data_IF_671074550602
#
_entry.id   IF_671074550602
#
_cell.length_a   1.000
_cell.length_b   1.000
_cell.length_c   1.000
_cell.angle_alpha   90.00
_cell.angle_beta   90.00
_cell.angle_gamma   90.00
#
_symmetry.space_group_name_H-M   'P 1'
#
loop_
_entity.id
_entity.type
_entity.pdbx_description
1 polymer ?
#
# COMPACT_ATOMS: atom_id res chain seq x y z
N UNK A 1 -3.57 10.11 0.61
CA UNK A 1 -2.48 11.01 0.75
C UNK A 1 -0.97 10.74 -0.18
N UNK A 2 0.13 11.72 -0.74
CA UNK A 2 0.89 11.12 -1.34
C UNK A 2 2.50 10.61 -0.39
N UNK A 3 2.91 10.01 -0.75
CA UNK A 3 4.05 9.59 0.18
C UNK A 3 5.32 9.34 -0.99
N UNK A 4 6.57 10.01 -0.53
CA UNK A 4 7.66 9.26 -1.32
C UNK A 4 8.41 8.10 -0.56
N UNK A 5 8.99 7.38 -0.91
CA UNK A 5 9.25 5.59 -0.77
C UNK A 5 10.81 5.92 -1.64
N UNK A 6 11.90 5.30 -1.20
CA UNK A 6 13.27 5.08 -1.79
C UNK A 6 13.33 3.62 -1.46
N UNK A 7 12.93 2.69 -2.58
CA UNK A 7 13.00 1.52 -2.68
C UNK A 7 12.28 1.13 -1.75
N UNK A 8 11.92 -0.12 -1.62
CA UNK A 8 11.07 -1.27 -0.37
C UNK A 8 10.13 -2.13 -1.58
N UNK A 9 9.38 -2.00 -0.16
CA UNK A 9 8.06 -2.85 -0.60
C UNK A 9 6.41 -2.38 -0.10
N UNK A 10 5.28 -2.48 -0.84
CA UNK A 10 4.18 -1.81 -0.79
C UNK A 10 3.64 -3.01 0.46
N UNK A 11 4.00 -3.75 0.77
CA UNK A 11 3.58 -4.42 1.73
C UNK A 11 4.11 -3.90 3.17
N UNK A 12 4.90 -3.68 3.45
CA UNK A 12 5.45 -2.75 4.52
C UNK A 12 4.74 -1.14 4.70
N UNK A 13 4.61 -0.77 3.25
CA UNK A 13 3.80 0.94 3.11
C UNK A 13 2.72 0.38 3.19
N UNK A 14 2.01 -0.31 2.91
CA UNK A 14 0.78 -0.84 3.41
C UNK A 14 0.28 -1.63 5.36
N UNK A 15 1.41 -1.99 5.41
CA UNK A 15 1.38 -2.13 6.65
C UNK A 15 1.53 -1.25 7.86
N UNK A 16 2.29 0.14 7.43
CA UNK A 16 2.73 1.20 8.24
C UNK A 16 1.50 2.12 8.39
N UNK A 17 0.86 2.26 7.11
CA UNK A 17 0.09 3.26 6.67
C UNK A 17 -1.35 2.95 6.78
N UNK A 18 -1.58 1.75 6.56
CA UNK A 18 -3.17 0.89 6.63
C UNK A 18 -3.22 0.08 7.46
N UNK A 19 -2.63 -0.11 8.25
CA UNK A 19 -2.21 -1.29 9.36
C UNK A 19 -2.44 -2.38 8.85
N UNK A 20 -2.44 -2.75 7.51
CA UNK A 20 -2.39 -4.02 7.06
C UNK A 20 -1.81 -3.86 5.89
N UNK A 21 -0.89 -5.21 5.47
CA UNK A 21 -0.35 -5.44 5.05
C UNK A 21 -0.67 -5.97 3.72
N UNK A 22 -1.71 -6.87 3.32
CA UNK A 22 -2.84 -7.25 2.51
C UNK A 22 -2.93 -6.54 1.49
N UNK A 23 -3.95 -4.50 2.06
CA UNK A 23 -3.87 -4.04 1.26
C UNK A 23 -3.09 -3.55 0.16
N UNK A 24 -1.70 -3.82 -0.03
CA UNK A 24 -0.72 -3.68 -0.58
C UNK A 24 -1.34 -3.62 -2.26
N UNK A 25 -2.31 -4.20 -2.40
CA UNK A 25 -3.13 -4.84 -3.97
C UNK A 25 -3.50 -2.85 -3.99
N UNK A 26 -4.16 -2.27 -3.07
CA UNK A 26 -5.27 -1.25 -3.02
C UNK A 26 -4.25 -0.01 -3.75
N UNK A 27 -2.98 0.15 -3.16
CA UNK A 27 -2.14 1.08 -2.75
C UNK A 27 -1.26 0.66 -4.98
N UNK A 28 -1.11 -0.48 -5.27
CA UNK A 28 -0.18 -0.58 -6.24
C UNK A 28 -1.40 -0.31 -7.12
N UNK A 29 -2.89 -0.54 -6.97
CA UNK A 29 -3.80 -0.24 -7.86
C UNK A 29 -4.03 1.48 -7.95
N UNK A 30 -4.29 2.36 -7.11
CA UNK A 30 -4.76 3.57 -7.13
C UNK A 30 -3.57 4.36 -7.87
N UNK A 31 -1.73 3.15 -7.59
CA UNK A 31 -0.71 4.07 -8.82
C UNK A 31 -1.16 3.57 -10.05
N UNK A 32 -1.34 2.70 -10.26
CA UNK A 32 -1.53 1.32 -11.47
C UNK A 32 0.09 0.93 -11.84
N UNK A 33 0.80 0.45 -10.46
CA UNK A 33 1.62 -0.40 -10.45
C UNK A 33 1.15 -2.06 -9.99
N UNK A 34 1.93 -3.00 -10.36
CA UNK A 34 1.50 -4.20 -10.50
C UNK A 34 2.33 -4.93 -9.66
N UNK A 35 3.15 -4.67 -9.44
CA UNK A 35 4.69 -5.10 -8.73
C UNK A 35 4.66 -4.33 -7.58
N UNK A 36 4.28 -5.22 -6.07
CA UNK A 36 4.87 -4.83 -5.05
C UNK A 36 5.88 -4.22 -4.68
N UNK A 37 7.34 -4.79 -5.26
CA UNK A 37 8.31 -4.19 -4.85
C UNK A 37 8.93 -2.84 -5.89
N UNK A 38 9.11 -1.59 -5.00
CA UNK A 38 9.75 -0.65 -5.51
C UNK A 38 11.31 -0.43 -5.13
N UNK A 39 11.51 0.41 -6.77
CA UNK A 39 13.03 0.22 -7.24
C UNK A 39 13.05 1.94 -7.54
N UNK A 40 14.09 2.23 -7.03
CA UNK A 40 14.75 3.74 -6.43
C UNK A 40 12.98 4.50 -6.05
N UNK A 41 13.54 5.74 -6.66
CA UNK A 41 12.34 7.13 -5.40
C UNK A 41 11.32 6.84 -6.52
N UNK A 42 10.14 6.76 -5.20
CA UNK A 42 8.72 6.65 -6.04
C UNK A 42 7.86 7.15 -5.10
N UNK A 43 7.07 8.25 -5.63
CA UNK A 43 5.58 8.55 -5.19
C UNK A 43 5.08 7.71 -5.15
N UNK A 44 3.97 7.26 -4.30
CA UNK A 44 2.38 6.59 -4.02
C UNK A 44 1.43 7.26 -3.70
N UNK A 45 0.99 7.36 -3.72
CA UNK A 45 -0.92 7.63 -3.16
C UNK A 45 -1.50 6.15 -2.33
N UNK A 46 -1.68 6.97 -1.40
CA UNK A 46 -1.58 5.79 -0.47
C UNK A 46 -2.87 6.52 -0.12
N UNK A 47 -4.48 5.56 -0.63
CA UNK A 47 -5.46 5.68 -0.13
C UNK A 47 -5.85 5.43 0.98
N UNK A 48 -7.44 5.96 1.78
CA UNK A 48 -7.56 5.70 3.02
C UNK A 48 -7.75 4.36 3.53
N UNK A 49 -7.58 4.17 5.01
CA UNK A 49 -7.53 2.92 5.54
C UNK A 49 -8.79 2.51 5.27
N UNK A 50 -9.39 1.48 4.64
CA UNK A 50 -10.46 0.68 4.53
C UNK A 50 -10.68 -0.76 5.32
N UNK A 51 -10.72 -0.50 6.41
CA UNK A 51 -11.34 -2.07 6.98
C UNK A 51 -11.80 -2.94 7.14
N UNK A 52 -12.73 -2.74 5.99
CA UNK A 52 -13.69 -3.52 4.80
C UNK A 52 -12.49 -3.98 3.74
N UNK A 53 -12.10 -4.08 3.56
CA UNK A 53 -10.91 -4.39 2.48
C UNK A 53 -9.42 -4.91 2.87
N UNK A 54 -9.07 -4.91 3.71
CA UNK A 54 -8.48 -5.70 4.79
C UNK A 54 -8.77 -7.24 4.74
N UNK A 55 -8.24 -8.18 4.79
CA UNK A 55 -7.87 -9.82 4.73
C UNK A 55 -9.28 -10.06 5.67
N UNK A 56 -10.40 -9.83 6.13
CA UNK A 56 -11.02 -10.70 7.23
C UNK A 56 -10.94 -10.47 8.53
N UNK A 57 -10.73 -9.04 8.97
CA UNK A 57 -11.23 -9.25 11.03
C UNK A 57 -12.60 -8.81 10.48
N UNK A 58 -13.40 -9.59 10.42
CA UNK A 58 -14.87 -8.72 10.79
C UNK A 58 -15.05 -9.30 12.20
N UNK A 59 -15.12 -8.52 12.99
CA UNK A 59 -15.58 -8.64 14.79
C UNK A 59 -16.87 -8.08 14.51
#
# INVERSE_FOLDING_TARGET
MKITVIGGNLFCIAATYLEDATQWIRIAQANGLSDPVLIGMTTLYIPPVNSAAGGGLAS
#
